data_IF_799345574879
#
_entry.id   IF_799345574879
#
_cell.length_a   1.000
_cell.length_b   1.000
_cell.length_c   1.000
_cell.angle_alpha   90.00
_cell.angle_beta   90.00
_cell.angle_gamma   90.00
#
_symmetry.space_group_name_H-M   'P 1'
#
loop_
_entity.id
_entity.type
_entity.pdbx_description
1 polymer ?
#
# COMPACT_ATOMS: atom_id res chain seq x y z
N UNK A 1 27.34 2.09 -16.35
CA UNK A 1 25.57 1.82 -16.01
C UNK A 1 25.27 0.71 -15.84
N UNK A 2 25.16 -0.36 -15.11
CA UNK A 2 24.64 -1.40 -15.24
C UNK A 2 23.64 -1.37 -16.39
N UNK A 3 23.35 -2.64 -16.72
CA UNK A 3 22.19 -2.80 -18.08
C UNK A 3 20.69 -3.11 -16.64
N UNK A 4 20.70 -3.00 -15.70
CA UNK A 4 19.20 -3.02 -15.03
C UNK A 4 19.22 -1.92 -13.70
N UNK A 5 18.60 -1.87 -13.68
CA UNK A 5 18.32 -1.04 -11.90
C UNK A 5 16.99 -1.39 -10.59
N UNK A 6 17.27 -1.91 -9.76
CA UNK A 6 17.15 -2.41 -8.69
C UNK A 6 16.19 -1.63 -7.87
N UNK A 7 14.74 -1.06 -7.17
CA UNK A 7 14.08 -0.43 -6.35
C UNK A 7 13.73 -1.36 -5.29
N UNK A 8 13.82 -1.10 -4.21
CA UNK A 8 12.65 -1.58 -3.14
C UNK A 8 11.72 -0.72 -2.88
N UNK A 9 11.12 -1.09 -2.96
CA UNK A 9 9.26 -0.48 -2.43
C UNK A 9 8.65 -1.09 -1.01
N UNK A 10 8.63 -0.39 -0.06
CA UNK A 10 7.93 -0.92 1.42
C UNK A 10 6.36 -1.53 0.96
N UNK A 11 6.28 -2.68 1.47
CA UNK A 11 4.61 -3.20 1.63
C UNK A 11 3.80 -1.68 2.32
N UNK A 12 2.25 -1.75 2.04
CA UNK A 12 1.48 -0.80 2.90
C UNK A 12 0.28 -1.52 2.92
N UNK A 13 -0.04 -1.24 4.33
CA UNK A 13 -1.59 -1.46 5.01
C UNK A 13 -2.30 -0.36 5.30
N UNK A 14 -3.61 -0.17 4.53
CA UNK A 14 -4.25 0.63 4.92
C UNK A 14 -4.91 0.30 6.16
N UNK A 15 -5.12 1.00 7.31
CA UNK A 15 -6.06 0.84 8.48
C UNK A 15 -7.48 1.56 8.35
N UNK A 16 -7.78 2.41 7.71
CA UNK A 16 -8.98 3.27 7.49
C UNK A 16 -8.88 4.10 6.27
N UNK A 17 -9.83 4.40 5.44
CA UNK A 17 -9.68 5.50 4.42
C UNK A 17 -10.83 6.50 3.86
N UNK A 18 -11.29 7.10 3.39
CA UNK A 18 -12.41 8.16 2.69
C UNK A 18 -11.67 8.19 1.00
N UNK A 19 -12.78 7.60 0.45
CA UNK A 19 -12.03 7.63 -1.08
C UNK A 19 -12.96 9.13 -1.81
N UNK A 20 -11.93 9.61 -2.56
CA UNK A 20 -12.17 11.27 -2.83
C UNK A 20 -11.79 11.04 -4.79
N UNK A 21 -12.83 10.54 -5.28
CA UNK A 21 -12.78 10.48 -6.73
C UNK A 21 -12.59 11.74 -7.49
N UNK A 22 -11.56 11.90 -8.24
CA UNK A 22 -12.10 13.09 -9.55
C UNK A 22 -11.57 12.49 -10.79
N UNK A 23 -11.94 13.57 -11.61
CA UNK A 23 -11.45 13.29 -13.47
C UNK A 23 -9.98 13.35 -13.45
N UNK A 24 -9.30 14.04 -12.58
CA UNK A 24 -8.01 14.20 -12.75
C UNK A 24 -7.05 13.00 -12.21
N UNK A 25 -6.58 11.41 -12.15
CA UNK A 25 -5.85 10.59 -11.69
C UNK A 25 -4.56 11.25 -11.00
N UNK A 26 -4.35 12.63 -10.90
CA UNK A 26 -3.60 13.05 -9.92
C UNK A 26 -4.19 13.68 -8.35
N UNK A 27 -5.68 14.52 -8.80
CA UNK A 27 -6.06 14.95 -7.74
C UNK A 27 -6.68 13.92 -6.90
N UNK A 28 -7.48 12.93 -7.88
CA UNK A 28 -8.30 11.75 -7.62
C UNK A 28 -6.98 11.15 -6.02
N UNK A 29 -7.35 10.28 -5.57
CA UNK A 29 -7.05 9.56 -4.28
C UNK A 29 -7.71 9.11 -3.23
N UNK A 30 -7.45 8.87 -2.12
CA UNK A 30 -7.60 8.76 -0.40
C UNK A 30 -7.42 9.29 0.29
N UNK A 31 -8.21 9.87 1.55
CA UNK A 31 -7.66 10.04 2.55
C UNK A 31 -7.61 9.10 3.76
N UNK A 32 -6.77 9.14 4.96
CA UNK A 32 -6.86 8.15 6.06
C UNK A 32 -5.56 8.10 6.29
N UNK A 33 -4.88 6.28 6.95
CA UNK A 33 -4.48 6.21 7.53
C UNK A 33 -3.54 4.85 7.51
N UNK A 34 -2.42 4.43 7.48
CA UNK A 34 -1.80 3.11 7.24
C UNK A 34 0.05 3.22 7.97
N UNK A 35 0.16 1.86 7.76
CA UNK A 35 1.47 1.98 8.12
C UNK A 35 2.25 0.91 6.93
N UNK A 36 3.65 1.68 6.71
CA UNK A 36 4.84 0.49 5.64
C UNK A 36 5.10 -0.51 6.59
N UNK A 37 5.85 -1.58 5.44
CA UNK A 37 6.06 -2.68 6.31
C UNK A 37 7.60 -2.96 5.70
N UNK A 38 8.53 -3.22 6.56
CA UNK A 38 9.73 -4.13 6.46
C UNK A 38 9.99 -5.05 5.14
N UNK A 39 8.88 -5.65 4.98
CA UNK A 39 8.36 -6.85 4.21
C UNK A 39 8.12 -5.89 3.35
N UNK A 40 8.44 -6.55 1.47
CA UNK A 40 7.78 -4.97 0.76
C UNK A 40 8.24 -6.07 -0.65
N UNK A 41 8.19 -5.36 -1.93
CA UNK A 41 8.77 -5.57 -3.03
C UNK A 41 9.91 -5.16 -3.81
N UNK A 42 10.55 -6.09 -4.27
CA UNK A 42 11.90 -5.88 -4.78
C UNK A 42 11.43 -6.02 -6.93
N UNK A 43 11.83 -4.50 -6.99
CA UNK A 43 11.13 -4.38 -8.82
C UNK A 43 12.82 -4.09 -9.15
N UNK A 44 13.24 -4.86 -9.95
CA UNK A 44 14.03 -5.14 -11.03
C UNK A 44 13.76 -4.64 -12.80
N UNK A 45 14.46 -3.98 -13.29
CA UNK A 45 14.00 -3.34 -14.67
C UNK A 45 15.46 -3.27 -15.63
N UNK A 46 15.11 -3.61 -16.52
CA UNK A 46 16.11 -3.97 -17.62
C UNK A 46 15.61 -3.78 -19.03
N UNK A 47 16.78 -2.91 -20.25
CA UNK A 47 15.85 -2.58 -21.19
C UNK A 47 15.54 -4.18 -22.19
N UNK A 48 14.61 -4.00 -22.68
CA UNK A 48 13.87 -5.08 -23.56
C UNK A 48 13.48 -4.85 -24.90
N UNK A 49 13.52 -6.02 -26.28
CA UNK A 49 12.53 -5.65 -27.04
C UNK A 49 11.03 -5.46 -26.70
N UNK A 50 10.64 -6.13 -26.10
CA UNK A 50 9.18 -5.96 -25.75
C UNK A 50 9.17 -5.70 -24.27
N UNK A 51 7.98 -5.24 -23.85
CA UNK A 51 7.43 -5.31 -22.20
C UNK A 51 7.06 -6.29 -21.86
N UNK A 52 7.80 -6.72 -20.83
CA UNK A 52 7.23 -8.16 -20.11
C UNK A 52 7.01 -7.67 -18.51
N UNK A 53 6.24 -8.07 -17.72
CA UNK A 53 6.41 -8.26 -16.40
C UNK A 53 5.90 -9.69 -15.69
N UNK A 54 6.89 -9.87 -14.32
CA UNK A 54 7.41 -10.90 -14.37
C UNK A 54 6.49 -10.61 -12.47
N UNK A 55 6.29 -11.42 -11.49
CA UNK A 55 6.14 -11.35 -9.97
C UNK A 55 6.41 -13.25 -9.58
N UNK A 56 7.25 -13.00 -8.82
CA UNK A 56 8.10 -14.28 -8.24
C UNK A 56 8.32 -15.22 -9.10
N UNK A 57 8.64 -14.94 -10.49
CA UNK A 57 9.08 -15.79 -11.26
C UNK A 57 8.13 -16.27 -12.72
N UNK A 58 6.78 -16.05 -12.43
CA UNK A 58 5.68 -15.69 -13.17
C UNK A 58 5.24 -15.05 -13.63
N UNK A 59 4.83 -14.75 -15.43
CA UNK A 59 4.33 -13.90 -16.19
C UNK A 59 2.93 -13.23 -15.27
N UNK A 60 2.75 -12.00 -15.18
CA UNK A 60 1.51 -11.19 -14.94
C UNK A 60 0.94 -10.01 -15.34
N UNK A 61 -0.39 -10.31 -15.64
CA UNK A 61 -1.03 -8.81 -16.17
C UNK A 61 -0.96 -8.12 -14.89
N UNK A 62 -0.32 -6.63 -15.70
CA UNK A 62 -0.43 -5.59 -14.29
C UNK A 62 -0.49 -4.46 -15.01
N UNK A 63 -1.41 -3.85 -15.51
CA UNK A 63 -2.01 -2.68 -15.73
C UNK A 63 -1.16 -1.10 -15.55
N UNK A 64 -1.48 -0.99 -14.00
CA UNK A 64 -0.24 -0.11 -13.86
C UNK A 64 1.09 -0.08 -13.78
N UNK A 65 1.81 -0.79 -14.25
CA UNK A 65 3.63 -0.88 -14.22
C UNK A 65 3.52 -1.08 -15.94
N UNK A 66 2.83 -1.63 -16.58
CA UNK A 66 2.60 -1.53 -18.09
C UNK A 66 2.67 0.51 -18.71
N UNK A 67 1.10 1.36 -17.87
CA UNK A 67 1.06 2.46 -18.05
C UNK A 67 2.38 3.22 -17.27
N UNK A 68 2.80 2.97 -16.36
CA UNK A 68 4.02 3.42 -16.24
C UNK A 68 5.16 3.26 -16.91
N UNK A 69 5.36 2.12 -17.81
CA UNK A 69 6.61 2.36 -19.20
C UNK A 69 6.11 3.34 -20.06
N UNK A 70 4.32 2.95 -20.42
CA UNK A 70 4.09 3.43 -21.39
C UNK A 70 4.40 5.71 -21.29
N UNK A 71 3.81 5.98 -20.05
CA UNK A 71 4.20 7.21 -19.57
C UNK A 71 5.64 7.64 -19.81
N UNK A 72 6.79 6.77 -19.62
CA UNK A 72 7.89 7.21 -19.34
C UNK A 72 8.57 7.39 -21.12
N UNK A 73 7.95 6.44 -22.12
CA UNK A 73 8.37 6.10 -23.26
C UNK A 73 9.02 5.39 -23.29
N UNK A 74 9.45 4.04 -21.94
CA UNK A 74 10.19 3.07 -23.10
C UNK A 74 9.83 1.69 -22.59
N UNK A 75 10.52 0.68 -23.56
CA UNK A 75 10.41 -0.78 -23.41
C UNK A 75 11.08 -1.51 -22.22
N UNK A 76 11.13 -2.33 -21.83
CA UNK A 76 11.48 -3.41 -20.41
C UNK A 76 10.99 -4.31 -20.10
N UNK A 77 11.91 -4.81 -19.85
CA UNK A 77 11.43 -6.32 -18.87
C UNK A 77 11.41 -5.71 -17.23
N UNK A 78 10.67 -5.96 -16.59
CA UNK A 78 10.13 -5.82 -15.27
C UNK A 78 10.30 -7.26 -14.47
N UNK A 79 10.82 -7.40 -13.97
CA UNK A 79 10.97 -8.78 -12.74
C UNK A 79 11.20 -8.20 -11.40
N UNK A 80 10.16 -8.52 -10.52
CA UNK A 80 9.47 -8.49 -9.13
C UNK A 80 9.52 -9.41 -8.10
N UNK A 81 10.31 -9.42 -7.50
CA UNK A 81 9.79 -10.50 -5.74
C UNK A 81 9.17 -10.00 -4.80
N UNK A 82 8.39 -10.76 -3.99
CA UNK A 82 7.74 -9.65 -3.18
C UNK A 82 7.53 -10.71 -1.82
N UNK A 83 7.86 -10.30 -0.92
CA UNK A 83 7.35 -11.07 0.67
C UNK A 83 6.07 -11.11 1.11
N UNK A 84 5.04 -10.10 -0.18
CA UNK A 84 3.59 -10.00 0.23
C UNK A 84 3.14 -10.68 -0.42
N UNK A 85 1.59 -11.47 -0.37
CA UNK A 85 1.04 -11.85 -0.89
C UNK A 85 0.41 -10.92 -2.13
N UNK A 86 -0.27 -11.05 -3.63
CA UNK A 86 -0.38 -10.11 -4.41
C UNK A 86 -1.88 -10.13 -4.00
N UNK A 87 -2.82 -9.10 -3.99
CA UNK A 87 -4.24 -8.64 -3.81
C UNK A 87 -4.98 -9.41 -1.89
N UNK A 88 -3.57 -9.23 -0.89
CA UNK A 88 -3.92 -9.43 0.33
C UNK A 88 -4.15 -8.47 0.87
N UNK A 89 -4.50 -6.94 0.55
CA UNK A 89 -4.05 -6.00 1.18
C UNK A 89 -3.02 -5.04 1.48
N UNK A 90 -1.95 -5.71 0.82
CA UNK A 90 -0.72 -4.94 1.17
C UNK A 90 0.01 -4.08 0.55
N UNK A 91 -0.56 -3.62 -1.06
CA UNK A 91 -0.42 -2.81 -1.62
C UNK A 91 1.03 -2.95 -2.81
N UNK A 92 0.80 -3.90 -3.27
CA UNK A 92 1.81 -4.99 -4.25
C UNK A 92 1.65 -4.08 -5.97
N UNK A 93 0.17 -3.88 -6.18
CA UNK A 93 0.36 -3.30 -7.28
C UNK A 93 0.72 -2.12 -7.13
N UNK A 94 0.50 -0.99 -6.31
CA UNK A 94 1.17 0.10 -6.07
C UNK A 94 2.74 -0.16 -6.21
N UNK A 95 3.47 -0.84 -5.14
CA UNK A 95 4.69 -1.05 -5.42
C UNK A 95 5.67 -1.47 -6.55
N UNK A 96 4.93 -2.16 -7.28
CA UNK A 96 5.16 -2.76 -8.30
C UNK A 96 5.57 -1.45 -9.29
N UNK A 97 4.00 -0.82 -9.53
CA UNK A 97 4.07 0.68 -10.21
C UNK A 97 5.65 1.38 -10.19
N UNK A 98 5.05 1.80 -8.74
CA UNK A 98 6.19 2.84 -7.91
C UNK A 98 8.00 2.20 -8.37
N UNK A 99 7.86 1.02 -8.03
CA UNK A 99 9.40 0.19 -8.54
C UNK A 99 9.99 0.60 -9.77
N UNK A 100 8.95 0.39 -10.60
CA UNK A 100 9.13 0.42 -12.27
C UNK A 100 9.57 1.60 -12.34
N UNK A 101 8.79 2.60 -11.63
CA UNK A 101 8.84 3.67 -12.40
C UNK A 101 10.34 4.81 -11.89
N UNK A 102 10.70 4.19 -10.64
CA UNK A 102 12.16 4.57 -9.90
C UNK A 102 13.32 3.96 -10.85
N UNK A 103 13.15 2.36 -10.90
CA UNK A 103 14.08 1.65 -12.06
C UNK A 103 14.15 2.40 -13.05
N UNK A 104 12.76 2.59 -13.73
CA UNK A 104 13.03 2.79 -15.22
C UNK A 104 13.59 4.09 -15.41
N UNK A 105 13.38 4.88 -14.43
CA UNK A 105 13.78 6.65 -14.69
C UNK A 105 15.43 6.18 -14.54
N UNK A 106 16.22 5.33 -13.60
CA UNK A 106 16.87 5.20 -13.38
C UNK A 106 18.09 4.42 -14.64
N UNK A 107 17.63 3.37 -15.18
CA UNK A 107 18.46 2.63 -16.53
C UNK A 107 18.27 3.59 -17.40
N UNK A 108 16.81 4.19 -17.71
CA UNK A 108 16.71 4.80 -19.44
C UNK A 108 17.06 6.57 -19.20
N UNK A 109 17.74 6.71 -18.16
CA UNK A 109 18.38 8.11 -17.81
C UNK A 109 16.94 9.18 -17.67
N UNK A 110 15.57 8.98 -17.80
CA UNK A 110 14.78 9.27 -18.41
C UNK A 110 14.77 10.76 -17.29
N UNK A 111 15.43 11.38 -16.37
CA UNK A 111 15.49 12.56 -15.83
C UNK A 111 14.53 12.96 -15.12
N UNK A 112 13.65 12.21 -14.39
CA UNK A 112 12.17 12.44 -13.55
C UNK A 112 12.88 12.88 -12.15
N UNK A 113 12.15 13.73 -11.64
CA UNK A 113 12.44 13.92 -10.40
C UNK A 113 11.22 12.65 -9.27
N UNK A 114 11.71 12.64 -8.26
CA UNK A 114 11.15 11.83 -7.35
C UNK A 114 9.51 11.77 -7.29
N UNK A 115 9.05 13.40 -7.18
CA UNK A 115 7.89 13.74 -6.98
C UNK A 115 6.89 13.26 -8.11
N UNK A 116 7.71 13.55 -9.87
CA UNK A 116 6.91 13.33 -11.04
C UNK A 116 6.50 11.41 -11.04
N UNK A 117 7.63 10.52 -10.60
CA UNK A 117 7.68 9.35 -10.96
C UNK A 117 6.95 8.81 -9.61
N UNK A 118 6.39 9.53 -8.70
CA UNK A 118 5.51 9.40 -7.83
C UNK A 118 3.78 9.50 -8.41
N UNK A 119 4.04 10.27 -9.07
CA UNK A 119 2.38 10.77 -9.33
C UNK A 119 2.51 10.03 -10.59
N UNK A 120 3.49 9.40 -11.25
CA UNK A 120 3.14 9.00 -12.41
C UNK A 120 2.64 7.66 -12.23
N UNK A 121 3.09 7.04 -10.85
CA UNK A 121 2.59 5.51 -10.67
C UNK A 121 1.37 5.95 -9.81
N UNK A 122 1.00 6.96 -9.49
CA UNK A 122 -0.13 7.05 -8.32
C UNK A 122 -0.85 7.11 -9.51
N UNK A 123 -1.01 8.16 -10.56
CA UNK A 123 -2.01 8.55 -11.51
C UNK A 123 -2.23 6.66 -12.34
N UNK A 124 -1.21 5.96 -12.75
CA UNK A 124 -1.14 4.41 -13.03
C UNK A 124 -2.11 3.55 -12.20
N UNK A 125 -2.38 3.68 -10.97
CA UNK A 125 -3.02 2.45 -9.99
C UNK A 125 -4.44 3.41 -9.94
N UNK A 126 -4.77 4.78 -10.26
CA UNK A 126 -6.01 5.23 -9.96
C UNK A 126 -6.75 4.71 -11.53
N UNK A 127 -5.75 5.05 -12.34
CA UNK A 127 -6.38 4.61 -13.82
C UNK A 127 -7.09 2.98 -14.05
N UNK A 128 -6.25 2.86 -13.60
CA UNK A 128 -6.72 0.44 -13.15
C UNK A 128 -7.55 0.70 -11.93
N UNK A 129 -7.96 1.92 -11.26
CA UNK A 129 -8.53 1.02 -10.43
C UNK A 129 -8.54 0.06 -9.35
N UNK A 130 -7.28 0.37 -9.63
CA UNK A 130 -6.56 -0.96 -8.18
C UNK A 130 -6.08 -0.23 -7.10
N UNK A 131 -5.83 1.21 -7.05
CA UNK A 131 -5.53 1.62 -5.73
C UNK A 131 -5.36 3.13 -5.87
N UNK A 132 -6.00 4.00 -4.69
CA UNK A 132 -6.18 4.92 -3.88
C UNK A 132 -5.35 6.21 -3.51
N UNK A 133 -3.98 5.30 -2.91
CA UNK A 133 -3.15 5.75 -1.59
C UNK A 133 -2.02 5.15 -1.32
N UNK A 134 -2.00 3.79 -1.95
CA UNK A 134 -0.64 2.93 -1.66
C UNK A 134 0.90 3.86 -2.11
N UNK A 135 0.50 3.94 -3.49
CA UNK A 135 1.76 4.17 -3.72
C UNK A 135 2.22 5.51 -3.18
N UNK A 136 1.40 6.84 -2.81
CA UNK A 136 1.85 7.96 -2.12
C UNK A 136 2.69 7.99 -0.38
N UNK A 137 1.94 6.63 -0.01
CA UNK A 137 2.30 6.06 1.34
C UNK A 137 3.70 5.35 1.27
N UNK A 138 3.73 4.48 0.39
CA UNK A 138 5.09 3.52 -0.01
C UNK A 138 6.05 4.71 -0.33
N UNK A 139 5.60 5.63 -0.86
CA UNK A 139 6.51 6.58 -1.40
C UNK A 139 7.29 7.70 -0.27
N UNK A 140 6.20 7.44 1.04
CA UNK A 140 6.24 8.49 2.06
C UNK A 140 7.31 7.54 3.19
N UNK A 141 6.88 5.97 3.36
CA UNK A 141 6.87 5.22 4.29
C UNK A 141 6.42 5.58 5.88
N UNK A 142 6.80 4.76 7.02
CA UNK A 142 6.70 5.28 8.32
C UNK A 142 5.00 4.41 8.40
N UNK A 143 4.62 5.48 9.39
CA UNK A 143 3.14 5.25 9.74
C UNK A 143 2.37 6.37 9.03
N UNK A 144 1.85 6.31 7.92
CA UNK A 144 1.10 7.73 6.82
C UNK A 144 0.16 8.05 7.43
N UNK A 145 -0.34 9.49 7.65
CA UNK A 145 -1.73 9.88 7.45
C UNK A 145 -1.59 10.42 6.44
N UNK A 146 -2.68 10.15 5.46
CA UNK A 146 -2.80 10.90 4.22
C UNK A 146 -4.23 11.69 4.73
N UNK A 147 -3.77 12.99 4.62
CA UNK A 147 -4.53 14.38 4.79
C UNK A 147 -5.39 14.81 3.84
N UNK A 148 -4.79 15.22 2.49
CA UNK A 148 -5.19 15.75 1.50
C UNK A 148 -5.10 14.78 0.42
N UNK A 149 -5.94 14.08 -0.20
CA UNK A 149 -5.87 13.15 -1.23
C UNK A 149 -5.39 13.52 -2.18
N UNK A 150 -4.84 12.44 -3.53
CA UNK A 150 -4.17 13.32 -4.30
C UNK A 150 -2.39 12.69 -4.39
N UNK A 151 -1.78 12.86 -5.73
CA UNK A 151 -0.59 12.76 -5.83
C UNK A 151 0.51 14.10 -5.31
N UNK A 152 1.75 14.07 -4.96
CA UNK A 152 2.49 14.40 -4.45
C UNK A 152 1.88 16.02 -4.63
N UNK A 153 2.04 17.01 -5.27
CA UNK A 153 1.22 18.14 -6.58
C UNK A 153 -0.36 18.52 -5.43
N UNK A 154 -1.26 17.24 -5.52
CA UNK A 154 -2.27 17.93 -4.76
C UNK A 154 -2.49 17.31 -3.57
N UNK A 155 -1.78 16.25 -3.22
CA UNK A 155 -2.00 15.42 -1.68
C UNK A 155 -1.31 15.80 -0.60
N UNK A 156 -1.62 15.61 0.63
CA UNK A 156 -0.59 16.24 1.27
C UNK A 156 -0.65 15.08 2.45
N UNK A 157 0.56 14.38 3.34
CA UNK A 157 0.66 13.42 3.84
C UNK A 157 1.45 13.62 5.19
N UNK A 158 0.84 13.76 6.27
CA UNK A 158 1.63 13.80 7.74
C UNK A 158 1.92 12.35 8.49
N UNK A 159 2.02 12.16 9.55
CA UNK A 159 2.04 10.57 10.13
C UNK A 159 2.22 10.28 11.67
N UNK A 160 1.90 9.06 11.89
CA UNK A 160 1.96 8.99 13.03
C UNK A 160 3.74 8.87 13.90
N UNK A 161 4.18 9.26 14.97
CA UNK A 161 5.91 8.96 15.40
C UNK A 161 6.07 8.09 15.93
N UNK A 162 5.25 6.60 15.67
CA UNK A 162 6.23 5.34 15.82
C UNK A 162 6.06 4.50 14.93
N UNK A 163 7.04 3.93 15.32
CA UNK A 163 7.76 2.29 14.23
C UNK A 163 7.00 1.36 15.34
N UNK A 164 6.72 0.49 15.55
CA UNK A 164 6.08 -0.87 16.06
C UNK A 164 6.51 -1.84 15.29
N UNK A 165 6.54 -2.69 16.10
CA UNK A 165 7.13 -3.96 15.23
C UNK A 165 5.89 -4.89 14.82
N UNK A 166 5.25 -5.49 13.73
CA UNK A 166 3.89 -5.84 13.21
C UNK A 166 4.24 -6.94 12.98
N UNK A 167 3.23 -8.64 13.45
CA UNK A 167 2.69 -9.32 12.68
C UNK A 167 1.51 -9.11 11.86
N UNK A 168 1.32 -10.15 10.97
CA UNK A 168 0.25 -10.47 10.57
C UNK A 168 0.25 -11.73 9.65
N UNK A 169 -1.19 -11.84 9.61
CA UNK A 169 -1.41 -13.37 8.76
C UNK A 169 -2.58 -12.85 8.22
N UNK A 170 -2.31 -13.60 6.51
CA UNK A 170 -3.02 -13.39 5.51
C UNK A 170 -3.78 -14.73 5.19
N UNK A 171 -5.13 -14.30 5.02
CA UNK A 171 -5.85 -15.29 4.65
C UNK A 171 -6.80 -15.27 3.25
N UNK A 172 -6.23 -14.78 2.72
CA UNK A 172 -7.08 -14.99 1.50
C UNK A 172 -6.95 -13.11 0.78
N UNK A 173 -7.45 -13.02 -0.57
CA UNK A 173 -7.75 -11.73 -1.28
C UNK A 173 -9.17 -10.91 -1.21
N UNK A 174 -9.20 -9.55 -0.70
CA UNK A 174 -10.96 -8.85 -1.25
C UNK A 174 -10.51 -8.03 -2.56
N UNK A 175 -11.38 -8.26 -3.45
CA UNK A 175 -11.93 -7.68 -4.79
C UNK A 175 -11.74 -5.89 -4.21
N UNK A 176 -10.69 -5.46 -4.50
CA UNK A 176 -10.33 -3.83 -4.30
C UNK A 176 -11.54 -2.96 -5.05
N UNK A 177 -11.39 -3.74 -6.72
CA UNK A 177 -12.31 -3.04 -7.08
C UNK A 177 -13.75 -3.19 -7.28
N UNK A 178 -14.10 -4.03 -6.58
CA UNK A 178 -15.51 -4.38 -6.29
C UNK A 178 -15.77 -3.31 -5.16
N UNK A 179 -15.29 -3.00 -4.02
CA UNK A 179 -15.55 -2.23 -3.03
C UNK A 179 -15.20 -0.85 -3.32
N UNK A 180 -14.37 -0.22 -4.50
CA UNK A 180 -14.23 0.83 -4.61
C UNK A 180 -15.41 1.21 -6.05
N UNK A 181 -15.66 0.49 -6.54
CA UNK A 181 -17.11 0.09 -7.66
C UNK A 181 -18.49 0.27 -7.45
N UNK A 182 -18.63 0.59 -6.00
CA UNK A 182 -19.76 0.32 -5.18
C UNK A 182 -20.12 1.82 -4.35
N UNK A 183 -21.43 2.00 -3.95
CA UNK A 183 -21.80 3.06 -3.29
C UNK A 183 -20.78 2.86 -1.68
N UNK A 184 -19.59 3.86 -1.97
CA UNK A 184 -18.82 4.05 -1.34
C UNK A 184 -19.48 5.42 -0.24
N UNK A 185 -20.43 5.95 0.10
CA UNK A 185 -20.82 6.76 0.74
C UNK A 185 -20.70 6.74 2.50
N UNK A 186 -21.29 5.79 3.04
CA UNK A 186 -20.81 4.97 4.02
C UNK A 186 -19.46 4.93 4.65
N UNK A 187 -18.94 4.16 3.56
CA UNK A 187 -17.38 3.88 3.84
C UNK A 187 -16.47 5.37 4.13
N UNK A 188 -16.67 6.60 3.24
CA UNK A 188 -16.13 7.42 3.37
C UNK A 188 -16.30 8.38 4.54
N UNK A 189 -17.60 8.25 4.68
CA UNK A 189 -18.14 8.90 6.05
C UNK A 189 -17.51 8.36 7.27
N UNK A 190 -17.44 6.50 7.55
CA UNK A 190 -16.41 6.43 8.76
C UNK A 190 -15.19 6.75 8.02
N UNK A 191 -14.58 7.01 7.42
CA UNK A 191 -13.09 7.01 6.98
C UNK A 191 -13.03 8.78 7.18
N UNK A 192 -13.85 9.54 7.02
CA UNK A 192 -13.15 10.60 7.19
C UNK A 192 -13.54 11.30 9.19
N UNK A 193 -14.52 10.05 9.69
CA UNK A 193 -14.54 10.08 11.30
C UNK A 193 -13.31 9.58 11.95
N UNK A 194 -12.63 8.41 11.27
CA UNK A 194 -11.72 7.80 11.98
C UNK A 194 -10.77 8.74 11.57
N UNK A 195 -10.31 9.33 10.54
CA UNK A 195 -8.80 10.22 9.99
C UNK A 195 -9.03 11.62 11.11
N UNK A 196 -10.53 12.45 11.58
CA UNK A 196 -10.83 13.30 12.39
C UNK A 196 -10.03 12.89 13.93
N UNK A 197 -10.60 11.88 14.41
CA UNK A 197 -10.35 11.36 15.78
C UNK A 197 -8.49 10.88 15.78
N UNK A 198 -8.24 10.53 14.67
CA UNK A 198 -6.75 10.08 15.06
C UNK A 198 -5.74 11.17 14.70
N UNK A 199 -6.38 12.17 13.71
CA UNK A 199 -5.64 13.90 13.69
C UNK A 199 -5.81 14.64 15.15
N UNK A 200 -6.90 14.24 15.91
CA UNK A 200 -6.97 14.67 17.21
C UNK A 200 -5.70 14.53 18.27
N UNK A 201 -5.16 12.76 18.18
CA UNK A 201 -4.20 12.31 18.73
C UNK A 201 -3.27 11.37 18.04
N UNK A 202 -2.95 11.40 17.12
CA UNK A 202 -2.04 10.65 16.16
C UNK A 202 -1.20 9.68 16.92
N UNK A 203 -1.26 8.88 17.71
CA UNK A 203 -1.02 7.24 18.42
C UNK A 203 -1.03 5.94 17.63
N UNK A 204 -0.32 5.06 17.63
CA UNK A 204 -0.91 3.84 17.51
C UNK A 204 -1.80 3.49 17.81
N UNK A 205 -1.98 3.30 19.06
CA UNK A 205 -3.36 2.95 19.81
C UNK A 205 -4.39 3.72 19.50
N UNK A 206 -4.19 4.27 18.59
CA UNK A 206 -5.36 5.68 17.90
C UNK A 206 -6.09 5.00 16.76
N UNK A 207 -4.60 4.66 16.25
CA UNK A 207 -4.98 4.40 14.74
C UNK A 207 -5.30 2.86 15.13
N UNK A 208 -4.80 1.96 15.57
CA UNK A 208 -5.39 0.36 15.65
C UNK A 208 -6.79 0.64 15.92
N UNK A 209 -7.27 1.01 17.12
CA UNK A 209 -8.50 1.53 17.04
C UNK A 209 -9.59 2.12 16.07
N UNK A 210 -9.23 3.23 15.77
CA UNK A 210 -10.02 3.52 14.50
C UNK A 210 -9.82 2.78 13.35
N UNK A 211 -8.98 2.03 13.06
CA UNK A 211 -8.85 1.13 11.83
C UNK A 211 -10.12 0.12 12.56
N UNK A 212 -10.31 -0.86 13.48
CA UNK A 212 -10.68 -1.65 13.92
C UNK A 212 -12.45 -0.85 13.82
N UNK A 213 -12.55 0.29 14.20
CA UNK A 213 -14.10 0.45 14.10
C UNK A 213 -14.44 0.85 12.63
N UNK A 214 -13.65 1.22 11.63
CA UNK A 214 -13.83 1.46 10.75
C UNK A 214 -13.87 0.27 9.42
N UNK A 215 -13.39 -0.73 10.07
CA UNK A 215 -13.84 -1.75 9.57
C UNK A 215 -14.57 -2.70 9.91
N UNK A 216 -15.38 -2.43 10.71
CA UNK A 216 -16.58 -2.63 11.19
C UNK A 216 -18.33 -1.96 10.70
N UNK A 217 -17.80 -0.56 10.79
CA UNK A 217 -18.70 0.14 10.66
C UNK A 217 -19.22 0.58 9.29
N UNK A 218 -17.93 0.15 7.96
CA UNK A 218 -18.08 0.07 6.56
C UNK A 218 -18.33 -1.33 6.48
N UNK A 219 -18.76 -2.41 7.08
CA UNK A 219 -18.92 -3.93 6.54
C UNK A 219 -18.18 -4.83 5.96
N UNK A 220 -17.03 -3.86 6.40
CA UNK A 220 -15.51 -4.98 5.64
C UNK A 220 -15.16 -6.23 6.43
N UNK A 221 -15.59 -6.64 7.18
CA UNK A 221 -14.79 -7.87 8.38
C UNK A 221 -15.84 -8.76 7.58
N UNK A 222 -14.73 -10.12 7.34
CA UNK A 222 -15.38 -11.17 7.66
C UNK A 222 -15.55 -12.03 9.00
N UNK A 223 -16.11 -12.94 9.17
CA UNK A 223 -16.19 -13.88 9.89
C UNK A 223 -14.60 -14.08 10.82
N UNK A 224 -14.26 -14.59 9.63
CA UNK A 224 -12.57 -15.07 10.20
C UNK A 224 -11.89 -13.90 10.13
N UNK A 225 -11.79 -12.65 9.70
CA UNK A 225 -10.95 -11.88 10.19
C UNK A 225 -11.44 -10.91 11.35
N UNK A 226 -13.16 -11.27 11.84
CA UNK A 226 -13.11 -10.98 13.36
C UNK A 226 -12.81 -11.57 13.95
N UNK A 227 -12.84 -12.99 14.38
CA UNK A 227 -12.37 -14.16 15.15
C UNK A 227 -10.63 -13.86 15.30
N UNK A 228 -9.99 -13.73 13.94
CA UNK A 228 -8.91 -13.40 14.44
C UNK A 228 -8.28 -12.36 15.12
N UNK A 229 -9.15 -11.01 14.97
CA UNK A 229 -9.24 -9.86 15.94
C UNK A 229 -9.38 -9.89 17.07
N UNK A 230 -10.21 -10.66 17.75
CA UNK A 230 -11.10 -11.09 18.96
C UNK A 230 -10.36 -11.82 19.79
N UNK A 231 -9.49 -12.97 18.58
CA UNK A 231 -8.80 -14.17 19.40
C UNK A 231 -7.24 -12.97 20.20
N UNK A 232 -6.31 -12.19 19.18
CA UNK A 232 -5.55 -11.37 19.40
C UNK A 232 -5.89 -10.49 20.72
N UNK A 233 -6.74 -9.41 20.23
CA UNK A 233 -7.68 -8.94 22.05
C UNK A 233 -7.56 -9.88 22.64
N UNK A 234 -8.34 -11.27 23.05
CA UNK A 234 -8.30 -11.82 24.37
C UNK A 234 -6.94 -12.54 24.59
N UNK A 235 -5.58 -12.40 24.04
CA UNK A 235 -4.03 -12.90 24.60
C UNK A 235 -4.16 -11.17 24.72
N UNK A 236 -4.27 -10.31 24.65
CA UNK A 236 -4.23 -9.04 25.25
C UNK A 236 -3.34 -8.25 24.31
N UNK A 237 -3.18 -8.46 23.51
CA UNK A 237 -2.59 -7.85 22.04
C UNK A 237 -3.59 -7.27 21.46
N UNK A 238 -3.08 -5.89 20.20
CA UNK A 238 -4.09 -5.66 19.80
C UNK A 238 -3.49 -5.18 18.29
N UNK A 239 -4.57 -5.57 17.41
CA UNK A 239 -4.53 -5.70 16.06
C UNK A 239 -6.02 -5.26 14.81
N UNK A 240 -5.67 -5.30 14.04
CA UNK A 240 -6.69 -4.68 12.93
C UNK A 240 -6.99 -5.79 11.72
N UNK A 241 -7.95 -5.01 10.88
CA UNK A 241 -7.69 -5.82 9.08
C UNK A 241 -6.94 -4.79 8.50
N UNK A 242 -6.01 -5.47 7.83
CA UNK A 242 -5.60 -4.98 6.45
C UNK A 242 -6.75 -4.31 5.44
N UNK A 243 -7.01 -3.17 5.25
CA UNK A 243 -7.90 -3.17 4.59
C UNK A 243 -7.97 -3.55 3.28
N UNK A 244 -8.78 -3.69 2.69
CA UNK A 244 -9.16 -4.50 1.00
C UNK A 244 -8.16 -6.17 0.97
N UNK A 245 -8.37 -6.48 2.08
CA UNK A 245 -7.43 -7.89 2.12
C UNK A 245 -8.15 -8.53 2.97
N UNK A 246 -8.14 -9.48 2.88
CA UNK A 246 -8.79 -11.21 3.92
C UNK A 246 -7.71 -11.04 5.33
N UNK A 247 -6.86 -10.29 5.85
CA UNK A 247 -5.74 -10.03 6.51
C UNK A 247 -5.94 -9.23 7.82
N UNK A 248 -5.42 -9.66 8.96
CA UNK A 248 -5.29 -8.79 10.46
C UNK A 248 -3.64 -8.48 10.41
N UNK A 249 -3.06 -7.72 10.40
CA UNK A 249 -2.12 -7.23 11.60
C UNK A 249 -2.57 -6.95 12.70
N UNK A 250 -1.27 -7.04 13.92
CA UNK A 250 -1.28 -7.00 15.05
C UNK A 250 0.11 -6.59 15.56
N UNK A 251 0.08 -5.37 16.61
CA UNK A 251 1.16 -4.37 17.16
C UNK A 251 1.90 -5.70 18.06
N UNK A 252 3.53 -5.78 17.97
CA UNK A 252 4.40 -6.75 18.53
C UNK A 252 4.10 -7.86 18.35
N UNK A 253 3.57 -8.98 19.67
CA UNK A 253 3.24 -10.45 18.73
C UNK A 253 1.98 -10.79 19.57
N UNK A 254 0.77 -10.14 18.88
CA UNK A 254 -0.10 -10.70 18.78
C UNK A 254 -1.28 -11.74 18.65
N UNK A 255 -0.54 -11.56 17.54
CA UNK A 255 -0.95 -13.10 16.94
C UNK A 255 -0.25 -14.64 16.96
N UNK A 256 1.23 -14.24 17.05
CA UNK A 256 1.47 -15.10 17.35
C UNK A 256 0.82 -16.23 19.15
N UNK A 257 0.82 -14.29 19.97
CA UNK A 257 0.31 -14.71 21.53
C UNK A 257 -1.01 -15.52 21.10
N UNK A 258 -1.71 -15.06 20.17
CA UNK A 258 -3.01 -15.86 20.07
C UNK A 258 -3.00 -17.23 19.36
N UNK A 259 -1.82 -18.15 19.44
CA UNK A 259 -1.67 -18.83 18.48
C UNK A 259 -1.71 -19.23 16.81
N UNK A 260 -1.42 -18.09 16.08
CA UNK A 260 -1.51 -17.57 14.60
C UNK A 260 0.07 -17.94 14.47
N UNK A 261 0.24 -18.97 13.49
CA UNK A 261 1.40 -18.93 12.37
C UNK A 261 1.46 -17.13 11.82
N UNK A 262 2.68 -16.65 12.44
CA UNK A 262 1.98 -15.22 11.79
C UNK A 262 3.60 -15.07 11.06
N UNK A 263 3.64 -13.91 10.18
CA UNK A 263 4.47 -13.46 9.69
C UNK A 263 5.07 -12.48 10.44
N UNK A 264 6.58 -11.41 10.99
CA UNK A 264 6.54 -10.78 11.54
C UNK A 264 7.53 -10.26 10.55
N UNK A 265 7.88 -8.49 11.10
CA UNK A 265 8.58 -7.45 10.37
C UNK A 265 8.42 -5.82 11.00
N UNK A 266 8.73 -4.92 11.00
CA UNK A 266 8.76 -3.68 11.44
C UNK A 266 8.08 -2.89 10.31
N UNK A 267 7.51 -1.62 11.15
CA UNK A 267 7.58 -0.67 10.21
C UNK A 267 8.67 0.29 9.48
N UNK A 268 8.46 0.19 7.89
CA UNK A 268 9.76 0.50 7.33
C UNK A 268 9.89 1.80 7.47
N UNK A 269 11.03 2.77 7.82
CA UNK A 269 11.12 4.06 8.42
C UNK A 269 11.38 4.96 7.07
N UNK A 270 11.69 4.60 6.10
CA UNK A 270 12.03 5.28 4.59
C UNK A 270 10.74 5.17 3.79
N UNK A 271 10.85 5.36 3.06
CA UNK A 271 9.85 5.18 1.65
C UNK A 271 10.02 4.64 0.37
N UNK A 272 9.72 3.87 -0.33
CA UNK A 272 10.95 3.72 -1.84
C UNK A 272 11.86 4.23 -1.82
N UNK A 273 13.40 3.26 -2.67
CA UNK A 273 14.70 3.13 -2.56
C UNK A 273 15.20 2.30 -3.68
N UNK A 274 15.72 3.30 -4.53
CA UNK A 274 16.89 2.34 -5.66
C UNK A 274 17.81 1.75 -4.33
N UNK A 275 17.88 0.84 -4.88
CA UNK A 275 19.12 -0.28 -4.23
C UNK A 275 20.45 0.21 -5.13
N UNK A 276 21.56 0.60 -4.64
CA UNK A 276 22.58 0.16 -4.74
C UNK A 276 23.22 -0.78 -5.00
N UNK A 277 23.84 -0.81 -6.30
CA UNK A 277 24.54 -1.85 -6.67
C UNK A 277 25.92 -2.21 -5.64
#
# INVERSE_FOLDING_TARGET
MSDDATAFVPGHVTGFFSAHPADDPAVAGSRGAGLTLSHGVTVTVEPARETTVGLDGEAVEMPPVADVLRSLGVTAAVDAESDLPLGAGFGVSGAMALGTALAANAVFACGRSENELVTLAHAAEVRAGTGLGDVVAQARGGMPIRVEPGAPAHGRIDGIPARPEIEYVAFGGLSTADVLSGDTTALTAAGETALEALRAEPTLDRFVAEARRFARDAGLLTDRVEAAIDDVCAAGGDGAMAMLGETVFAVGTGLSDAGYDAERCRVHPAGATLLSD
#
